data_IF_903488643649
#
_entry.id   IF_903488643649
#
_cell.length_a   1.000
_cell.length_b   1.000
_cell.length_c   1.000
_cell.angle_alpha   90.00
_cell.angle_beta   90.00
_cell.angle_gamma   90.00
#
_symmetry.space_group_name_H-M   'P 1'
#
loop_
_entity.id
_entity.type
_entity.pdbx_description
1 polymer ?
#
# COMPACT_ATOMS: atom_id res chain seq x y z
N UNK A 1 -7.63 12.47 -36.65
CA UNK A 1 -6.39 13.07 -36.10
C UNK A 1 -5.33 12.48 -35.64
N UNK A 2 -4.17 12.69 -36.84
CA UNK A 2 -3.24 12.13 -36.62
C UNK A 2 -2.14 12.87 -35.90
N UNK A 3 -1.97 12.27 -34.59
CA UNK A 3 -0.21 12.74 -33.76
C UNK A 3 0.72 12.31 -34.56
N UNK A 4 1.36 13.00 -35.60
CA UNK A 4 2.93 12.99 -35.83
C UNK A 4 3.68 13.79 -34.63
N UNK A 5 3.91 12.48 -33.86
CA UNK A 5 5.11 12.17 -33.03
C UNK A 5 4.91 11.09 -32.01
N UNK A 6 5.31 10.48 -32.42
CA UNK A 6 5.08 9.07 -31.82
C UNK A 6 5.89 9.02 -30.10
N UNK A 7 5.37 9.90 -29.42
CA UNK A 7 5.75 10.23 -28.19
C UNK A 7 4.89 10.54 -27.48
N UNK A 8 4.65 9.07 -26.13
CA UNK A 8 3.52 10.00 -25.76
C UNK A 8 3.79 9.73 -24.05
N UNK A 9 2.95 10.62 -23.22
CA UNK A 9 3.18 11.12 -21.79
C UNK A 9 2.18 9.85 -21.54
N UNK A 10 3.01 9.39 -19.59
CA UNK A 10 1.95 8.71 -19.32
C UNK A 10 0.61 8.54 -19.09
N UNK A 11 0.25 10.18 -19.07
CA UNK A 11 -1.25 10.89 -19.19
C UNK A 11 -1.49 10.15 -20.43
N UNK A 12 -1.14 10.80 -21.34
CA UNK A 12 -2.12 10.10 -22.76
C UNK A 12 -1.94 8.67 -23.28
N UNK A 13 -1.00 7.93 -23.01
CA UNK A 13 -1.05 6.24 -22.50
C UNK A 13 -2.24 6.24 -22.00
N UNK A 14 -2.92 6.56 -20.79
CA UNK A 14 -3.97 6.35 -19.88
C UNK A 14 -5.21 6.55 -20.83
N UNK A 15 -5.39 7.72 -21.40
CA UNK A 15 -6.31 8.13 -21.87
C UNK A 15 -6.40 7.11 -22.90
N UNK A 16 -5.82 6.96 -24.16
CA UNK A 16 -5.59 6.37 -24.78
C UNK A 16 -6.49 4.78 -24.90
N UNK A 17 -6.06 4.25 -24.31
CA UNK A 17 -5.72 2.71 -23.22
C UNK A 17 -7.30 3.03 -22.79
N UNK A 18 -7.85 4.00 -22.12
CA UNK A 18 -8.93 3.80 -21.03
C UNK A 18 -9.27 2.65 -19.85
N UNK A 19 -7.67 3.16 -19.39
CA UNK A 19 -7.08 2.27 -18.23
C UNK A 19 -6.55 3.61 -17.16
N UNK A 20 -6.59 3.10 -15.91
CA UNK A 20 -6.27 4.08 -15.25
C UNK A 20 -4.68 4.22 -14.95
N UNK A 21 -4.20 5.40 -14.99
CA UNK A 21 -3.16 5.78 -14.99
C UNK A 21 -1.91 4.97 -13.85
N UNK A 22 -2.90 4.90 -12.99
CA UNK A 22 -1.81 3.99 -11.87
C UNK A 22 -1.69 2.35 -11.90
N UNK A 23 -2.37 1.55 -13.21
CA UNK A 23 -2.27 0.32 -13.91
C UNK A 23 -1.43 0.90 -14.58
N UNK A 24 -1.38 1.49 -15.63
CA UNK A 24 -0.45 1.91 -16.94
C UNK A 24 0.82 2.18 -16.54
N UNK A 25 1.33 2.79 -15.48
CA UNK A 25 2.13 2.87 -14.51
C UNK A 25 3.15 1.47 -13.73
N UNK A 26 2.39 0.77 -13.47
CA UNK A 26 2.49 -0.76 -12.96
C UNK A 26 2.75 -1.49 -14.56
N UNK A 27 1.95 -1.52 -15.20
CA UNK A 27 2.49 -2.48 -16.56
C UNK A 27 3.94 -1.27 -17.19
N UNK A 28 4.13 -0.30 -17.06
CA UNK A 28 5.31 0.34 -17.49
C UNK A 28 6.43 -0.33 -16.67
N UNK A 29 6.41 -0.63 -15.38
CA UNK A 29 7.33 -1.02 -14.52
C UNK A 29 7.81 -2.59 -14.42
N UNK A 30 6.83 -3.51 -14.94
CA UNK A 30 6.95 -5.10 -14.78
C UNK A 30 6.93 -5.28 -16.04
N UNK A 31 6.57 -4.70 -17.17
CA UNK A 31 6.89 -5.28 -18.68
C UNK A 31 7.87 -4.08 -19.11
N UNK A 32 8.69 -3.05 -18.79
CA UNK A 32 9.59 -2.47 -19.02
C UNK A 32 10.44 -3.29 -20.03
N UNK A 33 11.13 -4.28 -20.28
CA UNK A 33 12.06 -4.79 -21.11
C UNK A 33 11.43 -5.18 -22.27
N UNK A 34 10.16 -4.91 -22.78
CA UNK A 34 9.32 -4.88 -24.30
C UNK A 34 9.50 -3.09 -24.05
N UNK A 35 10.04 -2.47 -23.53
CA UNK A 35 9.40 -1.18 -23.81
C UNK A 35 10.08 -0.20 -23.80
N UNK A 36 10.63 1.02 -24.77
CA UNK A 36 11.49 1.98 -25.22
C UNK A 36 10.61 2.96 -24.22
N UNK A 37 11.63 3.76 -23.83
CA UNK A 37 11.28 5.49 -22.93
C UNK A 37 12.58 6.16 -23.23
N UNK A 38 12.06 7.27 -23.13
CA UNK A 38 13.13 8.73 -23.42
C UNK A 38 12.91 9.51 -22.79
N UNK A 39 13.90 9.82 -21.31
CA UNK A 39 13.70 10.78 -20.49
C UNK A 39 13.71 12.63 -21.35
N UNK A 40 12.94 12.92 -21.15
CA UNK A 40 12.95 14.56 -21.11
C UNK A 40 12.71 15.08 -19.91
N UNK A 41 13.54 15.79 -19.61
CA UNK A 41 13.73 15.95 -17.92
C UNK A 41 13.26 15.49 -17.15
N UNK A 42 12.38 16.14 -16.59
CA UNK A 42 12.11 14.89 -15.12
C UNK A 42 11.08 13.96 -15.76
N UNK A 43 10.49 13.55 -17.03
CA UNK A 43 9.18 13.31 -18.11
C UNK A 43 9.88 11.89 -18.31
N UNK A 44 9.17 11.20 -18.79
CA UNK A 44 9.73 9.59 -19.28
C UNK A 44 8.70 9.87 -20.47
N UNK A 45 9.02 9.69 -21.86
CA UNK A 45 8.60 9.56 -22.66
C UNK A 45 8.45 8.28 -23.49
N UNK A 46 7.18 8.13 -24.23
CA UNK A 46 7.32 6.48 -24.29
C UNK A 46 7.10 6.55 -25.89
N UNK A 47 7.42 5.63 -26.58
CA UNK A 47 6.71 5.77 -28.08
C UNK A 47 5.97 4.87 -28.56
N UNK A 48 5.77 5.08 -29.70
CA UNK A 48 4.08 3.96 -30.47
C UNK A 48 4.34 2.27 -30.45
N UNK A 49 5.99 2.14 -30.22
CA UNK A 49 6.16 0.14 -29.84
C UNK A 49 5.08 0.65 -28.68
N UNK A 50 5.88 1.27 -27.48
CA UNK A 50 4.99 0.92 -26.27
C UNK A 50 3.31 0.97 -26.20
N UNK A 51 3.17 1.64 -26.86
CA UNK A 51 1.94 1.91 -26.86
C UNK A 51 1.24 0.43 -27.90
N UNK A 52 1.95 -0.25 -28.59
CA UNK A 52 1.37 -1.29 -28.92
C UNK A 52 1.22 -2.52 -28.06
N UNK A 53 2.60 -2.45 -27.14
CA UNK A 53 2.83 -3.64 -26.52
C UNK A 53 1.34 -3.42 -25.00
N UNK A 54 1.11 -2.08 -24.99
CA UNK A 54 0.39 -1.36 -23.55
C UNK A 54 -0.79 -2.05 -24.07
N UNK A 55 -1.30 -1.96 -25.58
CA UNK A 55 -2.67 -2.72 -26.14
C UNK A 55 -2.77 -3.66 -25.98
N UNK A 56 -1.77 -5.02 -26.43
CA UNK A 56 -1.51 -6.27 -25.75
C UNK A 56 -1.66 -6.18 -24.68
N UNK A 57 -1.32 -5.89 -23.64
CA UNK A 57 -1.39 -6.52 -22.36
C UNK A 57 -2.74 -5.60 -21.89
N UNK A 58 -3.56 -4.42 -22.35
CA UNK A 58 -4.65 -4.64 -22.13
C UNK A 58 -6.02 -5.24 -22.45
N UNK A 59 -5.57 -6.29 -23.82
CA UNK A 59 -6.31 -7.12 -24.19
C UNK A 59 -6.07 -8.21 -23.62
N UNK A 60 -5.00 -8.53 -23.32
CA UNK A 60 -4.43 -10.24 -22.35
C UNK A 60 -5.37 -10.00 -21.51
N UNK A 61 -5.22 -9.11 -20.43
CA UNK A 61 -5.57 -9.14 -19.12
C UNK A 61 -7.37 -9.29 -19.51
N UNK A 62 -7.80 -8.27 -20.36
CA UNK A 62 -9.42 -8.60 -20.46
C UNK A 62 -9.58 -10.22 -20.34
N UNK A 63 -8.74 -10.66 -21.22
CA UNK A 63 -8.95 -12.15 -21.39
C UNK A 63 -8.76 -12.96 -20.31
N UNK A 64 -8.42 -12.52 -19.08
CA UNK A 64 -8.03 -12.85 -17.61
C UNK A 64 -6.79 -13.65 -17.56
N UNK A 65 -6.03 -13.62 -18.88
CA UNK A 65 -4.66 -14.34 -18.36
C UNK A 65 -3.60 -13.61 -17.21
N UNK A 66 -3.24 -15.08 -16.74
CA UNK A 66 -1.93 -14.28 -15.84
C UNK A 66 -1.01 -13.75 -16.22
N UNK A 67 -0.52 -12.70 -15.54
CA UNK A 67 0.44 -12.09 -15.64
C UNK A 67 1.81 -13.16 -16.08
N UNK A 68 2.25 -14.03 -15.48
CA UNK A 68 3.25 -15.03 -16.76
C UNK A 68 2.24 -15.32 -17.63
N UNK A 69 1.55 -15.44 -17.97
CA UNK A 69 1.18 -15.84 -19.35
C UNK A 69 1.25 -14.67 -20.48
N UNK A 70 0.65 -13.28 -20.20
CA UNK A 70 0.81 -12.18 -20.53
C UNK A 70 2.30 -11.92 -20.57
N UNK A 71 3.64 -12.31 -20.10
CA UNK A 71 5.32 -12.60 -20.32
C UNK A 71 5.48 -13.14 -21.01
N UNK A 72 5.33 -14.64 -20.95
CA UNK A 72 5.50 -15.87 -22.10
C UNK A 72 4.93 -15.23 -23.48
N UNK A 73 3.55 -14.59 -23.80
CA UNK A 73 3.11 -14.12 -25.04
C UNK A 73 3.70 -12.58 -25.29
N UNK A 74 4.10 -11.80 -24.49
CA UNK A 74 4.77 -10.76 -25.12
C UNK A 74 6.60 -11.44 -25.48
N UNK A 75 7.33 -12.29 -25.03
CA UNK A 75 8.76 -12.33 -24.96
C UNK A 75 8.61 -13.52 -26.28
N UNK A 76 7.91 -13.25 -27.02
CA UNK A 76 7.55 -14.26 -28.15
C UNK A 76 7.08 -13.63 -29.40
N UNK A 77 6.30 -12.73 -29.24
CA UNK A 77 6.19 -11.38 -29.81
C UNK A 77 6.33 -10.35 -30.03
N UNK A 78 7.87 -10.03 -29.29
CA UNK A 78 8.06 -8.52 -29.16
C UNK A 78 9.90 -8.77 -28.93
N UNK A 79 10.37 -8.71 -29.54
CA UNK A 79 12.02 -9.00 -29.46
C UNK A 79 12.28 -8.45 -28.20
N UNK A 80 13.18 -8.96 -27.31
CA UNK A 80 13.74 -8.29 -25.84
C UNK A 80 14.94 -7.46 -26.30
N UNK A 81 14.06 -5.88 -26.40
CA UNK A 81 14.99 -4.71 -26.78
C UNK A 81 16.39 -5.10 -25.21
N UNK A 82 17.24 -4.83 -25.26
CA UNK A 82 18.34 -4.49 -24.10
C UNK A 82 17.81 -3.30 -23.62
N UNK A 83 17.86 -2.98 -22.05
CA UNK A 83 17.80 -1.91 -21.56
C UNK A 83 19.14 -1.44 -21.74
N UNK A 84 19.05 0.32 -22.06
CA UNK A 84 19.98 1.33 -21.70
C UNK A 84 19.90 1.47 -20.25
N UNK A 85 21.32 1.01 -19.90
CA UNK A 85 22.04 1.81 -18.24
C UNK A 85 21.58 2.60 -17.55
N UNK A 86 21.34 2.46 -16.69
CA UNK A 86 22.16 3.34 -15.59
C UNK A 86 23.39 3.45 -15.00
N UNK A 87 23.73 4.76 -15.43
CA UNK A 87 25.57 4.62 -14.89
C UNK A 87 25.20 5.17 -13.38
N UNK A 88 26.62 4.49 -13.01
CA UNK A 88 27.31 4.60 -11.49
C UNK A 88 26.13 4.46 -10.25
N UNK A 89 26.33 3.28 -9.24
CA UNK A 89 28.46 3.64 -8.89
C UNK A 89 28.61 2.28 -7.93
N UNK A 90 29.77 1.90 -8.45
CA UNK A 90 30.92 0.89 -8.24
C UNK A 90 30.39 -0.11 -7.18
N UNK A 91 30.51 -1.42 -7.96
CA UNK A 91 31.24 -2.38 -6.36
C UNK A 91 32.17 -3.73 -7.52
N UNK A 92 32.96 -3.83 -7.60
CA UNK A 92 33.81 -4.73 -8.36
C UNK A 92 33.56 -5.96 -8.15
N UNK A 93 33.37 -6.78 -9.48
CA UNK A 93 33.71 -8.16 -9.89
C UNK A 93 34.32 -8.69 -8.90
N UNK A 94 34.53 -9.80 -8.67
CA UNK A 94 33.85 -11.29 -9.67
C UNK A 94 33.13 -12.21 -8.97
N UNK A 95 32.86 -13.52 -9.95
CA UNK A 95 32.02 -14.80 -10.11
C UNK A 95 30.84 -14.66 -9.74
N UNK A 96 29.71 -14.90 -10.29
CA UNK A 96 29.34 -15.82 -11.17
C UNK A 96 28.83 -17.37 -10.07
N UNK A 97 27.81 -17.51 -10.05
CA UNK A 97 27.38 -19.04 -10.27
C UNK A 97 26.29 -19.25 -9.72
N UNK A 98 25.27 -19.19 -10.14
CA UNK A 98 23.72 -20.03 -9.29
C UNK A 98 23.67 -21.20 -8.93
N UNK A 99 23.36 -21.80 -7.67
CA UNK A 99 21.94 -21.35 -7.17
C UNK A 99 21.19 -22.55 -8.17
N UNK A 100 20.89 -23.83 -7.38
CA UNK A 100 19.69 -24.17 -6.64
C UNK A 100 18.31 -25.23 -7.97
N UNK A 101 18.63 -26.32 -7.76
CA UNK A 101 17.63 -27.20 -6.58
C UNK A 101 16.34 -26.39 -7.64
N UNK A 102 14.89 -27.71 -7.96
CA UNK A 102 14.72 -28.70 -6.95
C UNK A 102 13.63 -29.77 -8.07
N UNK A 103 13.86 -30.74 -7.81
CA UNK A 103 12.27 -31.66 -7.35
C UNK A 103 11.21 -30.72 -8.22
N UNK A 104 9.82 -31.45 -8.61
CA UNK A 104 9.61 -32.77 -9.05
C UNK A 104 8.28 -32.78 -9.24
N UNK A 105 8.02 -33.92 -10.48
CA UNK A 105 6.36 -34.54 -10.12
C UNK A 105 5.67 -34.33 -11.89
N UNK A 106 5.79 -35.23 -12.83
CA UNK A 106 4.97 -36.20 -12.99
C UNK A 106 3.93 -35.61 -14.37
N UNK A 107 3.39 -36.72 -15.01
CA UNK A 107 3.44 -38.06 -15.27
C UNK A 107 3.34 -38.16 -17.06
N UNK A 108 4.02 -39.20 -17.71
CA UNK A 108 3.20 -39.79 -18.57
C UNK A 108 3.44 -39.32 -20.02
N UNK A 109 4.51 -40.40 -20.98
CA UNK A 109 4.61 -41.12 -22.49
C UNK A 109 6.10 -41.04 -22.64
N UNK A 110 6.04 -42.64 -22.74
CA UNK A 110 6.67 -43.37 -23.67
C UNK A 110 8.31 -43.16 -23.96
N UNK A 111 8.71 -44.79 -23.55
CA UNK A 111 10.24 -45.11 -23.48
C UNK A 111 9.56 -46.12 -24.47
N UNK A 112 10.75 -47.34 -25.86
CA UNK A 112 12.02 -47.06 -25.47
C UNK A 112 12.84 -46.87 -26.74
N UNK A 113 14.17 -46.45 -26.80
CA UNK A 113 14.99 -46.94 -27.57
C UNK A 113 16.31 -47.55 -27.20
N UNK A 114 16.33 -48.73 -27.41
CA UNK A 114 17.47 -49.58 -26.76
C UNK A 114 17.70 -50.35 -27.50
N UNK A 115 18.17 -50.72 -28.83
CA UNK A 115 18.72 -52.00 -29.61
C UNK A 115 20.22 -51.37 -30.24
N UNK A 116 21.01 -52.05 -30.12
CA UNK A 116 22.32 -51.99 -31.08
C UNK A 116 23.58 -51.76 -30.31
N UNK A 117 24.18 -52.85 -29.09
CA UNK A 117 24.73 -52.93 -28.49
C UNK A 117 25.09 -54.49 -28.42
N UNK A 118 24.41 -55.73 -28.65
CA UNK A 118 24.65 -57.07 -28.36
C UNK A 118 24.73 -57.73 -29.69
N UNK A 119 24.88 -56.89 -31.10
CA UNK A 119 25.48 -58.34 -31.84
C UNK A 119 26.60 -58.39 -32.61
N UNK A 120 27.42 -57.35 -31.94
CA UNK A 120 28.81 -57.37 -32.71
C UNK A 120 29.76 -58.32 -31.91
N UNK A 121 29.54 -58.64 -30.58
CA UNK A 121 30.07 -59.41 -29.53
C UNK A 121 29.40 -61.06 -29.72
N UNK A 122 28.08 -61.30 -30.01
CA UNK A 122 27.91 -62.65 -30.95
C UNK A 122 28.95 -63.17 -32.35
N UNK A 123 29.11 -62.63 -33.04
CA UNK A 123 29.64 -62.78 -34.05
C UNK A 123 31.02 -63.03 -33.73
N UNK A 124 31.97 -62.30 -32.96
CA UNK A 124 33.41 -62.50 -32.36
C UNK A 124 33.14 -64.09 -32.27
N UNK A 125 32.20 -64.29 -30.94
CA UNK A 125 32.56 -65.51 -30.81
C UNK A 125 32.18 -67.15 -31.48
N UNK A 126 31.23 -66.83 -32.30
CA UNK A 126 30.95 -67.47 -33.43
C UNK A 126 32.10 -67.89 -34.61
N UNK A 127 32.91 -66.97 -34.99
CA UNK A 127 34.33 -66.81 -35.48
C UNK A 127 35.23 -67.66 -34.21
N UNK A 128 35.58 -67.31 -33.45
CA UNK A 128 36.33 -68.37 -32.59
C UNK A 128 36.02 -69.89 -32.83
N UNK A 129 34.11 -70.27 -32.57
CA UNK A 129 33.97 -71.48 -32.59
C UNK A 129 34.31 -71.96 -33.91
N UNK A 130 33.97 -71.78 -35.01
CA UNK A 130 34.37 -72.01 -36.18
C UNK A 130 35.68 -72.26 -36.77
N UNK A 131 36.68 -71.21 -36.04
CA UNK A 131 37.93 -71.84 -36.11
C UNK A 131 38.36 -72.93 -35.14
N UNK A 132 37.62 -73.36 -34.11
CA UNK A 132 38.03 -74.10 -33.11
C UNK A 132 38.01 -75.89 -34.04
N UNK A 133 36.59 -75.90 -34.36
CA UNK A 133 35.94 -76.91 -35.01
C UNK A 133 36.79 -77.33 -36.02
N UNK A 134 37.52 -76.68 -37.22
CA UNK A 134 38.48 -76.72 -38.22
C UNK A 134 39.67 -77.27 -37.64
N UNK A 135 40.00 -77.20 -36.51
CA UNK A 135 41.24 -77.57 -35.88
C UNK A 135 40.61 -79.49 -34.98
N UNK A 136 39.67 -79.44 -34.71
CA UNK A 136 38.86 -80.50 -34.46
C UNK A 136 39.18 -81.56 -35.47
N UNK A 137 38.58 -81.26 -36.88
CA UNK A 137 38.44 -81.75 -37.80
C UNK A 137 39.67 -82.89 -38.59
N UNK A 138 40.88 -81.38 -38.30
CA UNK A 138 41.95 -81.76 -38.61
C UNK A 138 42.69 -83.04 -37.76
N UNK A 139 42.88 -82.71 -36.41
CA UNK A 139 43.05 -83.58 -35.51
C UNK A 139 42.47 -85.41 -35.86
N UNK A 140 40.80 -85.40 -35.34
CA UNK A 140 39.94 -86.70 -36.33
C UNK A 140 40.76 -86.92 -37.74
N UNK A 141 41.18 -86.13 -38.67
CA UNK A 141 41.85 -86.84 -39.75
C UNK A 141 42.97 -87.18 -39.59
N UNK A 142 43.89 -86.44 -38.81
CA UNK A 142 45.14 -87.18 -38.44
C UNK A 142 45.30 -88.19 -37.30
N UNK A 143 43.99 -88.88 -36.51
CA UNK A 143 44.14 -89.42 -35.97
C UNK A 143 43.93 -91.21 -36.86
N UNK A 144 42.46 -89.96 -37.24
CA UNK A 144 41.78 -91.53 -38.42
C UNK A 144 43.31 -92.24 -39.37
N UNK A 145 44.38 -91.71 -39.98
CA UNK A 145 45.17 -91.74 -40.55
C UNK A 145 46.18 -92.54 -39.53
N UNK A 146 46.24 -92.78 -38.54
CA UNK A 146 47.07 -93.99 -37.38
C UNK A 146 46.63 -95.57 -38.02
N UNK A 147 48.11 -96.02 -38.65
CA UNK A 147 48.07 -97.53 -38.28
C UNK A 147 47.81 -98.60 -37.14
N UNK A 148 47.09 -99.21 -37.11
CA UNK A 148 46.18 -100.17 -35.98
C UNK A 148 47.73 -100.67 -35.15
N UNK A 149 47.49 -100.81 -33.92
CA UNK A 149 48.69 -100.95 -33.09
C UNK A 149 48.95 -102.72 -33.25
N UNK A 150 50.27 -103.34 -33.07
CA UNK A 150 50.20 -105.09 -33.35
C UNK A 150 49.85 -105.26 -31.86
N UNK A 151 49.43 -106.42 -32.15
CA UNK A 151 48.72 -107.45 -30.79
C UNK A 151 49.75 -107.82 -29.92
N UNK A 152 48.58 -108.30 -28.80
CA UNK A 152 49.91 -107.73 -27.44
C UNK A 152 50.57 -109.02 -26.88
N UNK A 153 51.54 -108.32 -26.33
CA UNK A 153 52.90 -108.99 -25.45
C UNK A 153 52.48 -109.14 -23.64
N UNK A 154 52.25 -110.64 -23.56
CA UNK A 154 52.07 -111.47 -21.99
C UNK A 154 52.64 -110.31 -21.29
N UNK A 155 51.21 -110.17 -20.26
CA UNK A 155 51.25 -109.87 -18.45
C UNK A 155 52.20 -110.40 -17.55
N UNK A 156 53.12 -109.58 -17.09
CA UNK A 156 53.56 -109.12 -16.00
C UNK A 156 53.95 -108.13 -15.84
N UNK A 157 53.11 -107.85 -14.41
CA UNK A 157 53.78 -106.32 -13.81
C UNK A 157 52.78 -105.09 -14.02
N UNK A 158 50.91 -104.83 -14.29
CA UNK A 158 50.24 -103.86 -14.57
C UNK A 158 50.14 -103.27 -12.83
N UNK A 159 50.52 -103.95 -12.07
CA UNK A 159 49.94 -103.17 -10.73
C UNK A 159 51.05 -101.92 -10.27
N UNK A 160 52.24 -101.79 -11.01
CA UNK A 160 53.22 -101.29 -10.70
C UNK A 160 53.39 -99.73 -11.15
N UNK A 161 52.73 -99.77 -12.72
CA UNK A 161 51.89 -98.74 -13.27
C UNK A 161 51.17 -97.46 -12.65
N UNK A 162 49.63 -98.40 -12.05
CA UNK A 162 49.14 -97.34 -11.55
C UNK A 162 48.84 -97.33 -10.38
N UNK A 163 50.07 -97.69 -9.55
CA UNK A 163 50.59 -96.71 -8.22
C UNK A 163 50.29 -95.47 -8.27
N UNK A 164 51.50 -95.30 -9.16
CA UNK A 164 51.71 -93.60 -9.33
C UNK A 164 50.22 -93.06 -9.52
N UNK A 165 49.81 -93.17 -10.52
CA UNK A 165 48.48 -92.39 -11.09
C UNK A 165 47.07 -92.74 -10.07
N UNK A 166 47.59 -93.91 -8.86
CA UNK A 166 46.63 -93.61 -7.86
C UNK A 166 47.22 -92.41 -6.93
N UNK A 167 47.94 -92.43 -6.81
CA UNK A 167 48.83 -91.75 -5.64
C UNK A 167 48.89 -89.83 -6.07
N UNK A 168 48.59 -89.64 -7.59
CA UNK A 168 48.44 -88.74 -8.25
C UNK A 168 46.85 -88.12 -7.76
N UNK A 169 45.89 -89.06 -7.91
CA UNK A 169 44.53 -88.99 -8.05
C UNK A 169 44.07 -88.79 -6.39
N UNK A 170 45.08 -89.26 -5.98
CA UNK A 170 44.46 -88.92 -4.19
C UNK A 170 45.66 -87.53 -4.30
N UNK A 171 46.46 -87.08 -4.79
CA UNK A 171 47.51 -85.90 -4.30
C UNK A 171 46.04 -84.83 -4.79
N UNK A 172 45.94 -84.93 -5.80
CA UNK A 172 44.65 -84.17 -6.68
C UNK A 172 43.47 -84.12 -5.95
N UNK A 173 42.88 -84.79 -5.55
CA UNK A 173 41.57 -85.28 -4.28
C UNK A 173 42.14 -84.23 -3.25
N UNK A 174 42.71 -83.97 -2.57
CA UNK A 174 43.48 -83.22 -0.71
C UNK A 174 44.18 -82.40 -2.11
N UNK A 175 44.67 -81.49 -3.13
CA UNK A 175 44.42 -80.47 -3.40
C UNK A 175 43.26 -79.72 -3.62
N UNK A 176 42.56 -80.15 -4.17
CA UNK A 176 40.95 -79.54 -4.38
C UNK A 176 40.08 -79.27 -3.17
N UNK A 177 40.64 -80.68 -2.23
CA UNK A 177 40.06 -80.26 -1.09
C UNK A 177 40.12 -78.94 0.07
N UNK A 178 42.03 -78.81 -0.05
CA UNK A 178 42.55 -77.80 0.59
C UNK A 178 41.98 -76.54 -0.22
N UNK A 179 42.23 -76.58 -1.48
CA UNK A 179 41.48 -75.39 -1.95
C UNK A 179 40.62 -74.75 -2.08
N UNK A 180 39.28 -75.85 -2.07
CA UNK A 180 38.39 -75.54 -1.94
C UNK A 180 37.69 -75.00 -0.28
N UNK A 181 38.59 -75.73 0.82
CA UNK A 181 38.43 -75.40 2.01
C UNK A 181 39.21 -73.82 2.50
N UNK A 182 40.00 -73.67 1.80
CA UNK A 182 40.78 -72.11 1.98
C UNK A 182 40.03 -71.13 0.86
N UNK A 183 39.40 -71.46 0.09
CA UNK A 183 38.39 -70.59 -0.72
C UNK A 183 36.63 -70.45 0.16
N UNK A 184 36.41 -71.79 0.61
CA UNK A 184 35.32 -71.21 1.82
C UNK A 184 35.82 -70.54 3.10
N UNK A 185 36.30 -70.59 3.82
CA UNK A 185 37.15 -69.53 4.39
C UNK A 185 37.15 -68.26 4.67
N UNK A 186 37.48 -68.03 2.91
CA UNK A 186 37.74 -66.73 2.90
C UNK A 186 36.48 -66.31 2.70
N UNK A 187 35.67 -66.62 1.49
CA UNK A 187 34.41 -66.43 1.74
C UNK A 187 33.56 -66.16 2.87
N UNK A 188 33.48 -66.71 3.96
CA UNK A 188 33.08 -67.32 5.48
C UNK A 188 33.28 -65.44 5.96
N UNK A 189 34.77 -65.16 5.75
CA UNK A 189 35.34 -64.15 5.80
C UNK A 189 35.27 -62.79 5.45
N UNK A 190 35.00 -63.20 4.32
CA UNK A 190 34.17 -61.49 3.54
C UNK A 190 32.94 -61.67 3.68
N UNK A 191 32.04 -62.53 4.03
CA UNK A 191 30.67 -62.14 4.27
C UNK A 191 30.07 -62.33 5.35
N UNK A 192 31.19 -62.75 6.49
CA UNK A 192 30.99 -61.94 8.05
C UNK A 192 31.18 -60.44 8.22
N UNK A 193 31.94 -59.84 7.07
CA UNK A 193 32.87 -58.40 7.04
C UNK A 193 31.79 -57.91 6.53
N UNK A 194 30.89 -58.14 5.34
CA UNK A 194 29.56 -57.61 4.67
C UNK A 194 28.85 -57.66 5.45
N UNK A 195 28.53 -58.53 6.77
CA UNK A 195 27.20 -58.63 7.17
C UNK A 195 27.44 -57.68 8.23
N UNK A 196 28.83 -57.38 9.06
CA UNK A 196 29.13 -56.52 10.27
C UNK A 196 29.39 -54.79 9.38
N UNK A 197 29.50 -55.00 7.91
CA UNK A 197 29.38 -53.42 7.37
C UNK A 197 27.97 -53.33 7.02
N UNK A 198 27.05 -54.11 7.22
CA UNK A 198 25.30 -53.72 6.89
C UNK A 198 25.06 -53.22 8.05
N UNK A 199 25.55 -54.42 9.21
CA UNK A 199 24.78 -53.88 10.78
C UNK A 199 25.43 -52.41 11.47
N UNK A 200 26.75 -51.90 10.83
CA UNK A 200 26.89 -50.83 10.99
C UNK A 200 26.32 -49.92 10.41
N UNK A 201 26.04 -49.80 8.75
CA UNK A 201 25.59 -49.02 8.25
C UNK A 201 23.76 -48.89 8.81
N UNK A 202 22.94 -50.10 9.02
CA UNK A 202 21.53 -50.35 9.79
C UNK A 202 22.27 -49.47 10.75
N UNK A 203 22.83 -49.44 11.89
CA UNK A 203 23.00 -49.02 13.25
C UNK A 203 23.19 -46.92 12.52
N UNK A 204 23.92 -46.82 11.96
CA UNK A 204 24.59 -45.32 11.10
C UNK A 204 22.80 -44.90 10.70
N UNK A 205 22.42 -45.86 10.03
CA UNK A 205 20.79 -45.14 9.46
C UNK A 205 19.88 -44.82 10.99
N UNK A 206 20.00 -46.00 11.37
CA UNK A 206 19.00 -45.96 13.07
C UNK A 206 19.26 -44.71 13.86
N UNK A 207 20.51 -44.06 13.94
CA UNK A 207 21.17 -42.97 14.82
C UNK A 207 20.60 -41.92 14.23
N UNK A 208 20.84 -41.86 12.58
CA UNK A 208 20.37 -40.88 11.50
C UNK A 208 18.92 -40.25 11.99
N UNK A 209 18.24 -41.32 12.28
CA UNK A 209 16.36 -41.30 12.26
C UNK A 209 16.60 -40.94 13.37
N UNK A 210 17.09 -41.60 14.28
CA UNK A 210 16.55 -40.65 15.67
C UNK A 210 16.84 -39.38 15.92
N UNK A 211 18.23 -39.13 15.58
CA UNK A 211 18.51 -37.69 15.49
C UNK A 211 17.41 -36.81 14.73
N UNK A 212 17.23 -37.47 13.42
CA UNK A 212 16.39 -36.12 12.39
C UNK A 212 14.81 -36.48 13.56
N UNK A 213 14.32 -37.25 14.03
CA UNK A 213 12.93 -37.51 14.92
C UNK A 213 13.09 -36.48 16.21
N UNK A 214 14.68 -36.27 16.83
CA UNK A 214 14.70 -35.44 17.94
C UNK A 214 14.63 -34.08 17.06
N UNK A 215 15.34 -33.51 16.09
CA UNK A 215 15.51 -32.28 15.51
C UNK A 215 13.92 -31.86 14.99
N UNK A 216 13.26 -32.72 14.52
CA UNK A 216 11.61 -32.66 14.03
C UNK A 216 10.93 -32.26 15.25
N UNK A 217 10.73 -32.72 16.67
CA UNK A 217 9.90 -32.70 17.69
C UNK A 217 10.77 -31.43 18.43
N UNK A 218 11.98 -31.14 18.57
CA UNK A 218 12.19 -29.88 18.40
C UNK A 218 11.76 -28.61 17.81
N UNK A 219 11.63 -28.57 16.42
CA UNK A 219 10.82 -27.88 15.67
C UNK A 219 9.80 -27.83 15.63
N UNK A 220 8.62 -28.75 16.28
CA UNK A 220 7.39 -28.48 16.40
C UNK A 220 7.35 -28.17 17.87
N UNK A 221 7.86 -28.13 18.88
CA UNK A 221 8.05 -27.00 20.12
C UNK A 221 8.39 -25.72 19.55
N UNK A 222 9.34 -25.68 19.05
CA UNK A 222 9.46 -24.08 19.30
C UNK A 222 8.83 -23.68 18.04
N UNK A 223 7.97 -24.17 17.06
CA UNK A 223 6.35 -23.80 16.32
C UNK A 223 5.55 -23.35 17.25
N UNK A 224 5.41 -24.21 18.18
CA UNK A 224 4.29 -24.02 19.28
C UNK A 224 4.23 -22.64 19.95
N UNK A 225 6.14 -22.34 20.93
CA UNK A 225 6.43 -21.84 21.31
C UNK A 225 6.45 -20.26 20.31
N UNK A 226 6.77 -20.20 19.10
CA UNK A 226 6.33 -18.74 18.48
C UNK A 226 4.48 -18.88 18.07
N UNK A 227 4.07 -19.80 18.08
CA UNK A 227 2.61 -19.34 17.82
C UNK A 227 1.89 -18.93 19.18
N UNK A 228 2.38 -19.00 20.42
CA UNK A 228 1.80 -18.93 21.65
C UNK A 228 2.35 -17.43 22.02
N UNK A 229 3.61 -16.89 21.15
CA UNK A 229 4.23 -15.60 21.26
C UNK A 229 3.43 -14.56 20.25
N UNK A 230 3.05 -15.03 19.02
CA UNK A 230 2.00 -14.62 18.12
C UNK A 230 0.96 -13.96 18.86
N UNK A 231 0.05 -14.75 19.61
CA UNK A 231 -0.84 -14.95 20.11
C UNK A 231 -0.70 -13.61 20.89
N UNK A 232 0.69 -13.67 21.74
CA UNK A 232 0.18 -12.74 23.26
C UNK A 232 0.57 -11.39 22.13
N UNK A 233 1.72 -11.10 21.37
CA UNK A 233 1.90 -9.94 21.06
C UNK A 233 0.92 -9.55 20.08
N UNK A 234 -0.28 -10.19 19.17
CA UNK A 234 -1.43 -9.77 18.81
C UNK A 234 -2.15 -9.38 19.57
N UNK A 235 -2.52 -9.99 21.01
CA UNK A 235 -3.62 -9.32 21.71
C UNK A 235 -2.96 -8.36 22.48
N UNK A 236 -1.73 -8.52 22.70
CA UNK A 236 -1.09 -6.90 23.35
C UNK A 236 -0.87 -5.72 22.17
N UNK A 237 -1.48 -5.69 21.11
CA UNK A 237 -1.64 -4.80 19.83
C UNK A 237 -2.66 -4.37 19.78
N UNK A 238 -3.82 -5.28 20.00
CA UNK A 238 -5.43 -5.36 20.06
C UNK A 238 -5.33 -4.35 21.03
N UNK A 239 -4.95 -4.27 22.19
CA UNK A 239 -5.41 -3.95 23.69
C UNK A 239 -4.95 -2.45 23.52
N UNK A 240 -3.37 -2.20 22.89
CA UNK A 240 -3.29 -0.93 22.79
C UNK A 240 -3.94 -0.01 21.89
N UNK A 241 -4.18 -0.44 20.45
CA UNK A 241 -4.83 -0.31 19.45
C UNK A 241 -6.49 0.26 19.96
N UNK A 242 -7.00 -0.60 21.32
CA UNK A 242 -8.06 -0.26 21.37
C UNK A 242 -8.32 1.03 22.54
N UNK A 243 -7.19 0.74 23.54
CA UNK A 243 -6.66 1.89 24.27
C UNK A 243 -6.59 3.35 23.77
N UNK A 244 -5.81 3.38 22.76
CA UNK A 244 -5.80 4.66 21.73
C UNK A 244 -6.84 5.10 21.32
N UNK A 245 -7.86 4.21 20.45
CA UNK A 245 -9.13 4.62 20.40
C UNK A 245 -9.69 4.62 20.91
N UNK A 246 -9.90 4.30 21.73
CA UNK A 246 -10.82 5.54 23.22
C UNK A 246 -10.05 6.43 23.93
N UNK A 247 -9.15 6.77 23.57
CA UNK A 247 -8.14 7.84 23.66
C UNK A 247 -8.51 8.78 22.72
N UNK A 248 -8.64 8.93 21.74
CA UNK A 248 -9.40 9.67 20.79
C UNK A 248 -11.11 9.64 20.95
N UNK A 249 -11.25 8.78 20.98
CA UNK A 249 -12.67 8.76 21.29
C UNK A 249 -12.63 10.03 22.17
N UNK A 250 -12.27 9.62 23.57
CA UNK A 250 -12.68 11.03 24.63
C UNK A 250 -11.51 12.14 23.92
N UNK A 251 -10.77 12.34 23.31
CA UNK A 251 -10.54 13.32 23.12
C UNK A 251 -10.95 14.01 21.94
N UNK A 252 -12.27 13.61 20.76
CA UNK A 252 -12.84 13.91 20.07
C UNK A 252 -14.09 14.49 21.05
N UNK A 253 -15.01 13.64 22.06
CA UNK A 253 -15.92 14.25 22.71
C UNK A 253 -15.78 14.99 23.46
N UNK A 254 -14.45 15.36 23.79
CA UNK A 254 -14.26 17.13 24.71
C UNK A 254 -14.26 18.13 23.66
N UNK A 255 -13.36 17.61 22.62
CA UNK A 255 -13.42 18.71 21.85
C UNK A 255 -14.37 19.01 21.30
N UNK A 256 -15.33 18.36 20.89
CA UNK A 256 -17.15 18.36 20.42
C UNK A 256 -17.65 18.79 21.36
N UNK A 257 -17.62 18.97 23.05
CA UNK A 257 -18.44 19.31 24.23
C UNK A 257 -17.69 20.76 24.22
N UNK A 258 -16.59 20.75 24.42
CA UNK A 258 -15.86 22.28 24.60
C UNK A 258 -16.38 23.01 22.84
N UNK A 259 -16.60 22.89 21.84
CA UNK A 259 -16.91 23.56 20.86
C UNK A 259 -18.38 23.90 20.97
N UNK A 260 -19.21 22.98 21.45
CA UNK A 260 -20.60 23.24 21.93
C UNK A 260 -21.33 24.26 22.95
N UNK A 261 -20.17 24.17 24.36
CA UNK A 261 -20.19 25.68 25.19
C UNK A 261 -19.77 26.67 24.60
N UNK A 262 -18.82 26.92 23.69
CA UNK A 262 -18.60 28.46 22.58
C UNK A 262 -19.20 28.54 22.05
N UNK A 263 -19.87 27.92 20.98
CA UNK A 263 -21.48 28.27 20.38
C UNK A 263 -22.43 28.13 20.90
N UNK A 264 -22.22 27.69 22.20
CA UNK A 264 -24.04 28.51 23.30
C UNK A 264 -23.38 29.48 24.20
N UNK A 265 -22.46 30.04 24.15
CA UNK A 265 -22.05 31.48 24.67
C UNK A 265 -22.10 31.87 23.91
N UNK A 266 -21.78 32.00 21.92
CA UNK A 266 -21.89 32.67 21.16
C UNK A 266 -23.33 33.37 20.54
N UNK A 267 -24.04 31.71 21.13
CA UNK A 267 -25.85 32.09 21.12
C UNK A 267 -26.58 33.17 22.32
N UNK A 268 -25.54 33.04 23.24
CA UNK A 268 -26.04 34.02 24.38
C UNK A 268 -25.33 35.23 24.09
N UNK A 269 -24.46 35.51 23.83
CA UNK A 269 -24.02 36.98 23.44
C UNK A 269 -24.37 37.60 21.85
N UNK A 270 -25.03 36.81 21.43
CA UNK A 270 -25.92 37.30 20.14
C UNK A 270 -27.17 37.93 20.29
N UNK A 271 -27.53 36.96 21.15
CA UNK A 271 -29.14 37.18 21.94
C UNK A 271 -28.90 38.69 22.44
N UNK A 272 -28.07 38.38 23.87
CA UNK A 272 -28.32 40.27 24.37
C UNK A 272 -27.87 41.06 23.59
N UNK A 273 -27.10 40.78 22.48
CA UNK A 273 -26.65 42.28 21.50
C UNK A 273 -28.34 42.09 20.57
N UNK A 274 -28.71 41.38 20.17
CA UNK A 274 -29.84 41.55 19.54
C UNK A 274 -31.43 42.23 20.70
N UNK A 275 -31.05 42.13 22.00
CA UNK A 275 -32.18 42.79 23.15
C UNK A 275 -31.54 44.45 22.82
N UNK A 276 -30.49 44.64 23.05
CA UNK A 276 -29.38 45.59 23.13
C UNK A 276 -30.56 46.68 21.72
N UNK A 277 -30.09 45.57 20.71
CA UNK A 277 -30.58 46.44 19.50
C UNK A 277 -31.89 46.92 19.62
N UNK A 278 -32.71 45.71 19.81
CA UNK A 278 -34.42 46.22 19.87
C UNK A 278 -34.70 47.28 20.75
N UNK A 279 -33.90 47.48 22.09
CA UNK A 279 -34.35 48.65 23.00
C UNK A 279 -33.81 49.54 22.61
N UNK A 280 -32.73 49.76 21.65
CA UNK A 280 -32.02 51.23 20.95
C UNK A 280 -32.95 51.74 19.94
N UNK A 281 -33.64 50.30 19.24
CA UNK A 281 -34.90 50.83 18.20
C UNK A 281 -36.50 51.37 19.22
N UNK A 282 -36.33 51.21 19.92
CA UNK A 282 -37.49 51.57 20.49
C UNK A 282 -37.29 53.10 21.61
N UNK A 283 -36.10 53.36 21.88
CA UNK A 283 -35.76 54.47 22.27
C UNK A 283 -35.27 55.27 21.34
N UNK A 284 -35.18 55.31 20.15
CA UNK A 284 -35.20 55.93 19.20
C UNK A 284 -36.13 56.36 18.40
N UNK A 285 -37.46 55.74 18.28
CA UNK A 285 -38.73 55.74 18.15
C UNK A 285 -39.11 56.80 19.20
N UNK A 286 -39.52 56.86 20.51
CA UNK A 286 -40.05 57.17 21.77
C UNK A 286 -39.08 58.96 21.36
N UNK A 287 -38.06 59.00 21.28
CA UNK A 287 -36.86 60.30 21.40
C UNK A 287 -37.65 60.82 20.01
N UNK A 288 -38.27 60.54 18.81
CA UNK A 288 -38.11 61.03 17.14
C UNK A 288 -39.65 61.49 17.90
N UNK A 289 -40.63 60.71 18.45
CA UNK A 289 -41.75 61.37 18.81
C UNK A 289 -42.12 62.79 19.91
N UNK A 290 -40.98 62.22 21.22
CA UNK A 290 -40.87 63.40 22.07
C UNK A 290 -40.17 64.81 21.43
N UNK A 291 -39.03 64.70 20.27
CA UNK A 291 -38.64 65.84 19.61
C UNK A 291 -39.63 66.57 18.42
N UNK A 292 -40.80 65.97 17.94
CA UNK A 292 -41.59 66.17 17.15
C UNK A 292 -42.99 67.23 18.32
N UNK A 293 -42.96 65.96 19.70
CA UNK A 293 -44.02 67.29 20.06
C UNK A 293 -43.33 68.58 20.42
N UNK A 294 -42.18 68.42 21.16
CA UNK A 294 -40.85 69.78 21.66
C UNK A 294 -41.10 70.39 20.70
N UNK A 295 -41.28 69.98 19.67
CA UNK A 295 -41.25 70.89 18.17
C UNK A 295 -42.03 71.26 18.02
N UNK A 296 -43.17 70.76 17.98
CA UNK A 296 -44.93 71.50 17.89
C UNK A 296 -44.89 72.62 19.30
N UNK A 297 -44.50 71.89 20.38
CA UNK A 297 -44.90 73.09 21.51
C UNK A 297 -43.45 74.35 21.13
N UNK A 298 -42.64 74.16 20.77
CA UNK A 298 -41.50 74.99 20.59
C UNK A 298 -42.05 76.39 19.42
N UNK A 299 -42.59 75.64 18.46
CA UNK A 299 -43.18 76.48 17.04
C UNK A 299 -44.84 77.69 17.40
N UNK A 300 -45.07 76.76 18.48
CA UNK A 300 -45.92 77.26 19.28
C UNK A 300 -46.00 78.05 20.23
N UNK A 301 -45.07 78.08 20.94
CA UNK A 301 -44.57 79.26 22.03
C UNK A 301 -43.63 80.58 21.06
N UNK A 302 -42.75 80.06 20.53
CA UNK A 302 -42.22 81.21 19.29
C UNK A 302 -43.20 81.60 18.40
N UNK A 303 -44.04 81.22 18.32
CA UNK A 303 -45.22 81.96 17.50
C UNK A 303 -46.55 83.26 18.24
N UNK A 304 -46.83 82.47 19.31
CA UNK A 304 -46.92 83.62 20.58
C UNK A 304 -46.08 84.63 21.13
N UNK A 305 -44.59 84.57 21.59
CA UNK A 305 -43.83 85.11 21.73
C UNK A 305 -43.43 86.29 20.46
N UNK A 306 -43.67 85.60 19.06
CA UNK A 306 -43.37 86.53 18.30
C UNK A 306 -44.69 87.75 18.11
N UNK A 307 -45.89 87.09 18.49
CA UNK A 307 -47.15 87.78 18.19
C UNK A 307 -46.59 88.80 19.26
N UNK A 308 -46.05 88.93 20.70
CA UNK A 308 -46.16 89.47 21.81
C UNK A 308 -45.55 90.57 21.58
N UNK A 309 -44.00 90.54 20.83
CA UNK A 309 -43.01 90.89 20.19
C UNK A 309 -43.51 92.19 19.59
N UNK A 310 -44.38 91.46 18.34
CA UNK A 310 -45.00 92.41 17.65
C UNK A 310 -46.14 93.56 17.80
N UNK A 311 -47.18 93.17 19.07
CA UNK A 311 -47.83 94.17 19.74
C UNK A 311 -46.82 94.84 20.43
N UNK A 312 -45.35 94.55 21.48
CA UNK A 312 -44.74 94.98 22.12
C UNK A 312 -43.86 96.68 21.12
N UNK A 313 -43.36 95.88 20.06
CA UNK A 313 -42.85 96.47 19.23
C UNK A 313 -43.83 97.77 18.62
N UNK A 314 -45.36 97.59 18.12
CA UNK A 314 -46.41 98.23 18.02
C UNK A 314 -46.47 99.38 19.06
N UNK A 315 -46.67 98.93 20.62
CA UNK A 315 -46.94 100.03 21.65
C UNK A 315 -45.72 100.89 22.34
N UNK A 316 -44.63 100.55 21.59
CA UNK A 316 -43.44 101.30 21.67
C UNK A 316 -42.97 102.21 20.66
N UNK A 317 -43.63 102.16 19.21
CA UNK A 317 -43.87 103.10 18.49
C UNK A 317 -45.00 103.78 18.57
N UNK A 318 -45.97 103.64 19.39
CA UNK A 318 -46.82 104.21 19.43
C UNK A 318 -46.28 105.35 20.97
N UNK A 319 -45.93 104.94 21.83
CA UNK A 319 -45.25 105.24 22.91
C UNK A 319 -44.16 106.53 22.63
N UNK A 320 -43.51 106.42 21.69
CA UNK A 320 -42.63 107.17 20.96
C UNK A 320 -43.26 108.71 21.33
N UNK A 321 -44.19 108.72 20.70
CA UNK A 321 -44.74 109.92 20.87
C UNK A 321 -45.50 110.46 22.61
N UNK A 322 -44.88 109.67 23.51
CA UNK A 322 -45.82 109.96 24.65
C UNK A 322 -44.49 109.91 25.79
N UNK A 323 -44.50 109.63 27.26
CA UNK A 323 -44.13 109.83 28.52
C UNK A 323 -42.50 109.07 28.24
N UNK A 324 -41.50 109.38 28.53
CA UNK A 324 -40.66 108.66 28.99
C UNK A 324 -40.37 107.42 29.69
N UNK A 325 -41.51 107.21 30.48
CA UNK A 325 -41.58 105.89 31.34
C UNK A 325 -42.32 104.67 30.78
N UNK A 326 -43.05 105.57 29.98
CA UNK A 326 -43.31 104.52 29.22
C UNK A 326 -42.40 103.55 28.03
N UNK A 327 -41.37 104.39 27.85
CA UNK A 327 -40.74 104.15 26.60
C UNK A 327 -39.68 103.22 27.04
N UNK A 328 -39.18 103.24 28.37
CA UNK A 328 -38.33 102.48 28.83
C UNK A 328 -38.81 101.19 29.63
N UNK A 329 -40.09 101.33 29.45
CA UNK A 329 -40.83 99.64 30.25
C UNK A 329 -41.21 99.02 28.99
N UNK A 330 -41.55 99.60 27.94
CA UNK A 330 -41.64 98.53 26.14
C UNK A 330 -40.39 98.46 25.93
N UNK A 331 -39.28 99.04 26.41
CA UNK A 331 -37.78 98.63 25.06
C UNK A 331 -37.59 97.30 26.46
N UNK A 332 -37.33 97.13 27.47
CA UNK A 332 -37.15 96.45 28.59
C UNK A 332 -38.22 94.86 28.33
N UNK A 333 -39.12 94.69 27.82
CA UNK A 333 -40.28 93.77 27.48
C UNK A 333 -39.37 93.11 26.04
N UNK A 334 -39.25 94.29 25.15
CA UNK A 334 -38.76 93.50 23.67
C UNK A 334 -37.68 93.06 24.23
N UNK A 335 -36.66 93.44 25.34
CA UNK A 335 -35.39 92.87 25.25
C UNK A 335 -35.39 91.40 26.07
N UNK A 336 -36.92 90.93 26.55
CA UNK A 336 -37.08 89.57 27.56
C UNK A 336 -37.76 88.96 26.84
N UNK A 337 -38.38 89.38 25.92
CA UNK A 337 -39.29 88.60 24.66
C UNK A 337 -37.89 87.97 23.92
N UNK A 338 -37.05 88.89 23.46
CA UNK A 338 -36.27 88.15 22.76
C UNK A 338 -35.04 87.38 23.67
N UNK A 339 -34.59 87.42 24.31
CA UNK A 339 -33.76 86.71 25.15
C UNK A 339 -34.80 85.13 25.62
N UNK A 340 -36.06 85.07 25.84
CA UNK A 340 -36.79 83.71 25.63
C UNK A 340 -36.84 83.34 24.43
N UNK A 341 -36.68 84.05 23.22
CA UNK A 341 -36.68 83.45 22.12
C UNK A 341 -35.20 82.89 21.90
N UNK A 342 -34.08 83.50 22.21
CA UNK A 342 -33.09 82.91 22.49
C UNK A 342 -32.61 81.61 22.53
N UNK A 343 -33.69 81.44 24.36
CA UNK A 343 -33.60 80.47 24.84
C UNK A 343 -34.44 78.97 24.60
N UNK A 344 -35.27 79.33 24.31
CA UNK A 344 -35.98 78.42 22.95
C UNK A 344 -35.14 77.41 22.02
N UNK A 345 -34.16 78.34 21.30
CA UNK A 345 -33.58 77.96 20.01
C UNK A 345 -32.47 77.22 20.67
N UNK A 346 -32.02 77.91 22.11
CA UNK A 346 -30.58 77.10 22.66
C UNK A 346 -31.48 75.67 22.69
N UNK A 347 -32.45 75.60 23.27
CA UNK A 347 -33.13 73.84 24.19
C UNK A 347 -33.56 72.87 22.76
N UNK A 348 -33.87 73.70 21.45
CA UNK A 348 -34.03 73.21 20.30
C UNK A 348 -32.96 72.57 19.81
N UNK A 349 -31.79 72.93 19.79
CA UNK A 349 -30.01 73.10 19.30
C UNK A 349 -29.81 71.47 19.93
N UNK A 350 -30.20 71.71 21.37
CA UNK A 350 -29.87 70.50 22.63
C UNK A 350 -30.78 69.40 22.28
N UNK A 351 -31.61 69.14 21.69
CA UNK A 351 -32.46 68.08 21.85
C UNK A 351 -32.20 67.87 20.80
N UNK A 352 -31.32 68.19 19.48
CA UNK A 352 -31.20 68.00 18.16
C UNK A 352 -29.86 67.27 18.39
N UNK A 353 -28.89 67.44 19.37
CA UNK A 353 -27.52 66.94 19.47
C UNK A 353 -27.74 65.52 20.07
N UNK A 354 -29.22 65.17 21.06
CA UNK A 354 -29.38 64.29 21.71
C UNK A 354 -29.45 63.02 21.31
N UNK A 355 -30.77 63.60 19.87
CA UNK A 355 -31.16 62.74 18.56
C UNK A 355 -29.67 62.35 17.87
N UNK A 356 -29.28 62.80 17.52
CA UNK A 356 -27.73 62.40 16.53
C UNK A 356 -26.30 61.82 17.51
N UNK A 357 -26.72 62.20 18.51
CA UNK A 357 -26.36 61.06 19.22
C UNK A 357 -26.49 59.47 19.63
N UNK A 358 -27.97 59.50 19.79
CA UNK A 358 -28.80 58.11 20.05
C UNK A 358 -28.34 57.50 18.64
N UNK A 359 -28.59 58.42 17.28
CA UNK A 359 -28.56 57.71 16.35
C UNK A 359 -27.10 56.74 15.88
N UNK A 360 -26.05 57.77 16.28
CA UNK A 360 -25.02 57.27 16.57
C UNK A 360 -24.60 55.96 17.04
N UNK A 361 -25.37 55.81 18.15
CA UNK A 361 -25.26 54.94 19.17
C UNK A 361 -25.84 53.44 18.38
N UNK A 362 -27.04 53.84 17.86
CA UNK A 362 -27.94 52.99 17.06
C UNK A 362 -27.10 52.52 16.02
N UNK A 363 -26.17 53.51 15.54
CA UNK A 363 -25.72 52.64 13.53
C UNK A 363 -24.12 52.01 14.31
N UNK A 364 -23.43 52.01 15.82
CA UNK A 364 -22.42 51.23 16.53
C UNK A 364 -23.62 50.00 16.55
N UNK A 365 -24.64 49.79 16.96
CA UNK A 365 -24.98 48.89 17.76
C UNK A 365 -25.39 48.04 16.32
N UNK A 366 -25.83 48.30 15.09
CA UNK A 366 -25.95 48.12 13.36
C UNK A 366 -24.55 47.00 13.20
N UNK A 367 -23.47 47.65 13.66
CA UNK A 367 -22.32 47.38 13.31
C UNK A 367 -21.82 46.07 14.51
N UNK A 368 -22.20 46.15 15.13
CA UNK A 368 -21.86 45.35 16.25
C UNK A 368 -22.54 43.72 15.55
N UNK A 369 -23.85 44.13 15.78
CA UNK A 369 -24.66 43.30 15.55
C UNK A 369 -24.27 42.70 13.87
N UNK A 370 -23.97 42.99 13.08
CA UNK A 370 -23.76 42.54 11.81
C UNK A 370 -21.98 41.45 11.65
N UNK A 371 -21.29 42.33 12.71
CA UNK A 371 -20.35 41.61 13.27
C UNK A 371 -20.34 40.16 14.08
N UNK A 372 -21.44 40.37 14.85
CA UNK A 372 -21.69 39.04 15.66
C UNK A 372 -22.09 38.28 14.71
N UNK A 373 -23.35 38.66 13.77
CA UNK A 373 -23.42 37.79 12.88
C UNK A 373 -22.42 37.12 12.20
N UNK A 374 -21.50 37.70 11.28
CA UNK A 374 -21.04 36.83 10.45
C UNK A 374 -19.89 35.95 11.25
N UNK A 375 -19.66 36.02 12.41
CA UNK A 375 -18.89 35.64 13.64
C UNK A 375 -19.63 34.43 13.89
N UNK A 376 -20.64 33.79 14.14
CA UNK A 376 -21.42 33.19 13.98
C UNK A 376 -21.98 32.16 12.94
N UNK A 377 -21.54 32.85 11.70
CA UNK A 377 -22.05 31.81 10.42
C UNK A 377 -20.59 31.54 10.01
N UNK A 378 -19.45 31.94 10.71
CA UNK A 378 -18.50 31.46 10.43
C UNK A 378 -18.00 30.12 11.39
N UNK A 379 -18.35 30.15 12.63
CA UNK A 379 -18.19 29.42 14.06
C UNK A 379 -19.10 28.58 13.55
N UNK A 380 -20.24 28.16 12.50
CA UNK A 380 -21.08 27.54 11.95
C UNK A 380 -20.63 26.19 10.84
N UNK A 381 -20.05 27.26 9.93
CA UNK A 381 -19.01 26.69 9.16
C UNK A 381 -17.73 26.12 9.82
N UNK A 382 -17.22 26.31 10.35
CA UNK A 382 -16.13 25.48 11.17
C UNK A 382 -16.49 24.22 12.14
N UNK A 383 -18.08 24.14 12.52
CA UNK A 383 -18.46 23.10 12.83
C UNK A 383 -19.35 21.78 12.05
N UNK A 384 -19.37 22.58 10.59
CA UNK A 384 -20.00 21.64 9.58
C UNK A 384 -18.16 21.29 9.21
N UNK A 385 -17.37 21.68 9.49
CA UNK A 385 -15.83 20.92 8.60
C UNK A 385 -15.61 20.19 10.21
N UNK A 386 -15.88 20.17 11.01
CA UNK A 386 -15.22 19.76 12.34
C UNK A 386 -16.36 18.17 12.52
N UNK A 387 -17.60 18.04 11.39
CA UNK A 387 -18.48 16.75 11.97
C UNK A 387 -17.81 15.94 10.76
N UNK A 388 -17.08 15.13 11.52
CA UNK A 388 -16.63 13.56 10.50
C UNK A 388 -17.67 13.24 10.11
N UNK A 389 -17.62 12.85 8.98
CA UNK A 389 -18.56 11.45 8.57
C UNK A 389 -18.60 10.35 9.44
N UNK A 390 -19.90 10.25 10.04
CA UNK A 390 -20.39 9.10 10.71
C UNK A 390 -19.38 7.84 10.06
N UNK A 391 -18.32 6.87 10.63
CA UNK A 391 -18.11 5.65 9.74
C UNK A 391 -19.47 4.98 9.93
N UNK A 392 -19.56 4.63 8.31
CA UNK A 392 -21.10 3.70 8.22
C UNK A 392 -21.00 2.29 9.40
N UNK A 393 -22.38 1.91 9.90
CA UNK A 393 -22.11 1.04 10.89
C UNK A 393 -21.78 -0.51 9.65
N UNK A 394 -21.03 -0.88 9.91
CA UNK A 394 -20.65 -2.01 9.43
C UNK A 394 -21.75 -3.10 9.82
N UNK A 395 -22.36 -4.14 8.98
CA UNK A 395 -23.77 -4.63 8.92
C UNK A 395 -23.11 -5.76 8.98
#
# INVERSE_FOLDING_TARGET
MATENGKYTVIELSELLGVKRTTVNDWLAKYAVYMDYSVQGKRRIYSDSTLTVLKKIAELRGQGKSSFDIDSTLAKLYAVHPQPEPENVTETAVNDGAGQGSSDGEVTEMLPQRVDYQSEQAEELLRQFRAMMEKIDRLEAAAAALPPPPEPVKKRSEAWIWAPIILLLIAGIAAISWFGYRELTDLRSENAAREKSLQEQQNALRQQMAENEKQAAAREQLLKDQAVQEKTVRLATEKQLAAEKQLYAEKAAKAQAEFQKQLAEQRLNAEKAAEKYAALQIALKAREEQIKTEKQLAEKQVAAVQKDLQQAIRDLAIAKNSDATRKTNSAAEVKKLQEQIKKLEADAVKSKKDLEQIRQEADAAITARKKAEADAVRARTELKKLKVPAAPAAK
#
